data_IF_926790606596
#
_entry.id   IF_926790606596
#
_cell.length_a   1.000
_cell.length_b   1.000
_cell.length_c   1.000
_cell.angle_alpha   90.00
_cell.angle_beta   90.00
_cell.angle_gamma   90.00
#
_symmetry.space_group_name_H-M   'P 1'
#
loop_
_entity.id
_entity.type
_entity.pdbx_description
1 polymer ?
#
# COMPACT_ATOMS: atom_id res chain seq x y z
N UNK A 1 12.43 32.57 13.55
CA UNK A 1 13.27 31.68 13.41
C UNK A 1 12.37 30.31 12.52
N UNK A 2 12.68 29.61 11.42
CA UNK A 2 12.13 28.82 10.61
C UNK A 2 12.16 27.50 11.21
N UNK A 3 11.46 26.80 11.68
CA UNK A 3 10.81 25.14 12.06
C UNK A 3 10.43 24.96 10.89
N UNK A 4 10.34 25.04 9.59
CA UNK A 4 9.77 24.34 8.54
C UNK A 4 10.86 23.64 7.95
N UNK A 5 11.90 23.30 7.86
CA UNK A 5 12.73 22.16 7.57
C UNK A 5 12.77 20.84 7.62
N UNK A 6 12.31 20.15 8.71
CA UNK A 6 12.63 18.57 8.62
C UNK A 6 12.05 18.17 8.32
N UNK A 7 10.38 18.17 8.32
CA UNK A 7 9.36 17.15 7.79
C UNK A 7 9.42 16.80 6.25
N UNK A 8 9.79 17.97 5.38
CA UNK A 8 10.11 18.54 4.25
C UNK A 8 11.54 17.57 3.62
N UNK A 9 12.30 17.16 4.19
CA UNK A 9 13.46 16.61 3.84
C UNK A 9 13.02 15.01 3.75
N UNK A 10 12.20 14.26 4.79
CA UNK A 10 12.15 13.25 4.79
C UNK A 10 11.24 12.69 3.56
N UNK A 11 10.39 13.61 3.35
CA UNK A 11 9.38 13.41 2.05
C UNK A 11 9.96 13.08 1.06
N UNK A 12 11.47 14.10 0.60
CA UNK A 12 12.09 13.96 -0.54
C UNK A 12 12.78 12.62 -1.16
N UNK A 13 13.54 12.23 -0.16
CA UNK A 13 14.40 11.31 -0.02
C UNK A 13 13.76 9.57 -0.30
N UNK A 14 12.26 9.92 -0.35
CA UNK A 14 11.35 8.65 -0.39
C UNK A 14 10.85 8.08 -2.06
N UNK A 15 10.85 9.26 -2.74
CA UNK A 15 10.65 9.58 -3.87
C UNK A 15 10.98 8.59 -4.84
N UNK A 16 11.63 7.11 -4.27
CA UNK A 16 12.21 6.34 -5.42
C UNK A 16 11.29 5.40 -6.22
N UNK A 17 11.66 5.32 -7.19
CA UNK A 17 10.75 4.19 -7.89
C UNK A 17 10.67 3.11 -6.77
N UNK A 18 9.29 2.46 -6.40
CA UNK A 18 8.18 2.26 -6.79
C UNK A 18 7.43 3.63 -6.27
N UNK A 19 7.75 3.97 -5.10
CA UNK A 19 6.89 5.20 -4.07
C UNK A 19 7.33 6.09 -4.71
N UNK A 20 7.14 7.02 -5.81
CA UNK A 20 6.97 7.89 -6.41
C UNK A 20 5.66 8.47 -6.69
N UNK A 21 4.57 9.10 -5.89
CA UNK A 21 3.35 9.93 -6.06
C UNK A 21 2.87 10.11 -7.32
N UNK A 22 2.86 9.53 -8.62
CA UNK A 22 2.30 9.59 -9.59
C UNK A 22 1.65 10.30 -10.30
N UNK A 23 1.69 11.39 -11.38
CA UNK A 23 0.63 11.99 -11.65
C UNK A 23 -0.94 11.53 -11.35
N UNK A 24 -1.17 10.67 -10.28
CA UNK A 24 -2.54 10.36 -10.08
C UNK A 24 -3.07 11.07 -9.39
N UNK A 25 -4.21 10.40 -9.80
CA UNK A 25 -5.55 11.26 -8.61
C UNK A 25 -5.38 11.71 -7.06
N UNK A 26 -5.20 12.53 -6.55
CA UNK A 26 -5.37 12.48 -5.25
C UNK A 26 -6.37 11.43 -4.65
N UNK A 27 -6.11 10.71 -2.98
CA UNK A 27 -6.82 9.60 -2.40
C UNK A 27 -6.89 10.85 -0.86
N UNK A 28 -8.35 9.93 -0.44
CA UNK A 28 -8.42 10.28 0.69
C UNK A 28 -8.50 9.50 1.41
N UNK A 29 -7.25 8.82 2.25
CA UNK A 29 -6.88 7.59 2.98
C UNK A 29 -6.72 8.03 4.45
N UNK A 30 -7.20 7.22 5.55
CA UNK A 30 -6.31 6.83 6.87
C UNK A 30 -5.40 5.80 7.07
N UNK A 31 -4.50 5.95 7.37
CA UNK A 31 -3.74 4.61 7.98
C UNK A 31 -3.79 4.33 9.18
N UNK A 32 -3.66 3.08 9.92
CA UNK A 32 -3.40 2.90 11.33
C UNK A 32 -3.03 1.64 11.50
N UNK A 33 -2.49 1.73 12.37
CA UNK A 33 -2.40 0.29 13.51
C UNK A 33 -3.48 -0.37 14.24
N UNK A 34 -3.96 -1.62 14.24
CA UNK A 34 -4.65 -2.08 15.00
C UNK A 34 -3.98 -1.54 16.58
N UNK A 35 -5.19 -1.92 17.35
CA UNK A 35 -5.20 -1.46 18.84
C UNK A 35 -4.10 -2.66 19.25
N UNK A 36 -2.78 -2.67 19.41
CA UNK A 36 -1.81 -3.73 19.87
C UNK A 36 -1.21 -3.11 20.72
N UNK A 37 -0.63 -3.70 21.87
CA UNK A 37 0.23 -3.30 23.22
C UNK A 37 1.93 -2.89 22.61
N UNK A 38 2.28 -3.65 21.56
CA UNK A 38 3.33 -3.79 20.36
C UNK A 38 3.52 -2.58 19.61
N UNK A 39 5.00 -1.64 20.07
CA UNK A 39 5.07 -0.27 19.33
C UNK A 39 4.78 -1.24 17.85
N UNK A 40 6.21 -2.20 17.58
CA UNK A 40 6.05 -2.51 16.44
C UNK A 40 5.04 -2.36 15.15
N UNK A 41 4.02 -2.37 15.69
CA UNK A 41 2.85 -2.48 14.75
C UNK A 41 2.33 -0.89 13.90
N UNK A 42 2.64 -0.10 15.14
CA UNK A 42 2.82 1.27 15.18
C UNK A 42 3.76 1.95 13.83
N UNK A 43 4.84 1.34 14.39
CA UNK A 43 5.86 1.79 13.24
C UNK A 43 5.71 1.03 11.68
N UNK A 44 5.15 0.32 11.90
CA UNK A 44 5.10 -0.28 10.40
C UNK A 44 4.10 0.56 9.78
N UNK A 45 2.75 0.85 10.52
CA UNK A 45 2.09 1.24 9.79
C UNK A 45 1.99 2.97 9.58
N UNK A 46 3.76 3.22 10.16
CA UNK A 46 4.21 4.70 9.62
C UNK A 46 4.86 4.15 8.26
N UNK A 47 6.23 2.82 8.67
CA UNK A 47 6.38 2.65 6.88
C UNK A 47 5.91 2.56 5.89
N UNK A 48 4.54 1.59 6.07
CA UNK A 48 4.09 1.01 5.33
C UNK A 48 2.36 2.26 4.72
N UNK A 49 2.61 3.68 5.33
CA UNK A 49 1.75 4.42 4.81
C UNK A 49 1.75 4.88 3.12
N UNK A 50 3.07 5.72 2.92
CA UNK A 50 3.16 5.52 1.14
C UNK A 50 3.11 4.82 0.44
N UNK A 51 3.07 3.29 0.62
CA UNK A 51 2.99 2.03 -0.56
C UNK A 51 1.47 1.65 -0.55
N UNK A 52 0.26 1.94 0.91
CA UNK A 52 -0.75 1.69 1.11
C UNK A 52 -1.34 3.02 0.22
N UNK A 53 -0.89 4.09 -0.24
CA UNK A 53 -1.48 5.30 -0.35
C UNK A 53 -1.59 5.29 -2.09
N UNK A 54 -0.24 4.79 -2.48
CA UNK A 54 0.10 4.70 -3.97
C UNK A 54 -0.54 3.55 -4.19
N UNK A 55 -1.39 2.38 -3.98
CA UNK A 55 -1.80 1.35 -4.03
C UNK A 55 -3.13 1.91 -4.41
N UNK A 56 -4.19 2.62 -3.87
CA UNK A 56 -5.22 2.67 -3.59
C UNK A 56 -5.33 4.59 -4.49
N UNK A 57 -3.98 5.14 -4.94
CA UNK A 57 -4.08 5.96 -5.87
C UNK A 57 -4.18 5.74 -7.03
N UNK A 58 -3.74 4.23 -7.50
CA UNK A 58 -3.12 3.71 -9.04
C UNK A 58 -5.20 2.27 -9.06
N UNK A 59 -5.23 2.42 -8.03
CA UNK A 59 -6.68 1.78 -7.91
C UNK A 59 -7.74 2.83 -8.54
N UNK A 60 -8.06 3.86 -8.30
CA UNK A 60 -8.40 5.11 -8.26
C UNK A 60 -8.17 5.45 -10.36
N UNK A 61 -7.12 5.40 -10.40
CA UNK A 61 -6.80 5.91 -11.71
C UNK A 61 -7.11 4.90 -12.73
N UNK A 62 -7.54 3.70 -12.44
CA UNK A 62 -7.71 2.51 -13.13
C UNK A 62 -6.32 1.82 -13.61
N UNK A 63 -5.44 1.93 -13.20
CA UNK A 63 -3.89 2.15 -13.51
C UNK A 63 -3.47 0.30 -12.68
N UNK A 64 -3.71 -0.51 -14.07
CA UNK A 64 -2.96 -1.68 -13.71
C UNK A 64 -1.47 -2.26 -13.96
N UNK A 65 -1.28 -1.48 -14.53
CA UNK A 65 0.08 -1.80 -15.01
C UNK A 65 0.90 -0.82 -13.64
N UNK A 66 0.66 -0.12 -12.88
CA UNK A 66 1.07 0.50 -11.89
C UNK A 66 0.54 -0.54 -10.95
N UNK A 67 -0.84 -0.89 -10.16
CA UNK A 67 -0.92 -1.77 -9.37
C UNK A 67 -0.12 -3.15 -9.51
N UNK A 68 0.34 -3.77 -10.58
CA UNK A 68 1.11 -4.65 -10.78
C UNK A 68 2.55 -4.35 -10.36
N UNK A 69 3.29 -3.33 -10.51
CA UNK A 69 4.72 -2.75 -9.76
C UNK A 69 4.91 -2.80 -8.34
N UNK A 70 3.76 -2.51 -7.84
CA UNK A 70 3.69 -2.78 -6.21
C UNK A 70 3.97 -4.06 -5.71
N UNK A 71 3.61 -5.08 -6.28
CA UNK A 71 4.06 -6.08 -5.93
C UNK A 71 5.21 -7.02 -5.92
N UNK A 72 6.52 -5.93 -6.48
CA UNK A 72 7.79 -6.46 -6.18
C UNK A 72 8.49 -6.14 -7.76
N UNK A 73 9.72 -6.11 -7.41
CA UNK A 73 10.49 -6.14 -9.06
C UNK A 73 10.43 -7.01 -10.25
N UNK A 74 10.64 -8.33 -9.64
CA UNK A 74 9.97 -9.23 -10.24
C UNK A 74 8.65 -9.48 -11.36
N UNK A 75 7.58 -8.62 -10.78
CA UNK A 75 6.45 -8.36 -11.43
C UNK A 75 6.60 -7.70 -12.89
N UNK A 76 7.02 -8.18 -13.68
CA UNK A 76 7.23 -7.42 -15.10
C UNK A 76 5.96 -6.88 -15.87
N UNK A 77 4.92 -7.70 -15.51
CA UNK A 77 3.46 -7.75 -16.62
C UNK A 77 2.51 -7.70 -15.58
N UNK A 78 1.60 -6.75 -15.68
CA UNK A 78 0.42 -6.93 -15.15
C UNK A 78 -0.57 -8.30 -15.19
N UNK A 79 -0.19 -8.81 -14.12
CA UNK A 79 -1.00 -9.93 -13.70
C UNK A 79 -2.53 -9.65 -13.94
N UNK A 80 -3.56 -10.82 -13.99
CA UNK A 80 -4.76 -10.65 -13.80
C UNK A 80 -5.37 -10.44 -12.83
N UNK A 81 -4.84 -10.95 -11.61
CA UNK A 81 -5.00 -10.01 -10.66
C UNK A 81 -4.90 -8.70 -10.37
N UNK A 82 -4.34 -8.24 -10.79
CA UNK A 82 -3.86 -6.63 -11.14
C UNK A 82 -5.16 -6.01 -11.64
N UNK A 83 -5.35 -6.67 -12.74
CA UNK A 83 -6.46 -6.29 -13.21
C UNK A 83 -7.82 -6.40 -12.83
N UNK A 84 -8.32 -7.59 -11.87
CA UNK A 84 -9.32 -7.68 -11.01
C UNK A 84 -9.44 -6.44 -9.94
N UNK A 85 -7.97 -6.24 -9.29
CA UNK A 85 -8.62 -5.46 -8.49
C UNK A 85 -8.84 -4.31 -8.63
N UNK A 86 -8.46 -3.39 -9.84
CA UNK A 86 -8.96 -2.21 -10.41
C UNK A 86 -10.17 -2.38 -10.70
N UNK A 87 -10.60 -3.01 -11.59
CA UNK A 87 -12.26 -3.59 -11.68
C UNK A 87 -12.99 -3.78 -10.48
N UNK A 88 -12.37 -4.53 -9.47
CA UNK A 88 -13.85 -4.66 -8.62
C UNK A 88 -12.95 -3.15 -7.13
N UNK A 89 -12.63 -2.33 -7.32
CA UNK A 89 -12.15 -1.67 -6.26
C UNK A 89 -11.71 -0.43 -6.38
N UNK A 90 -11.41 0.04 -8.05
CA UNK A 90 -11.14 1.17 -8.30
C UNK A 90 -11.82 2.16 -8.09
N UNK A 91 -13.04 2.46 -8.63
CA UNK A 91 -14.71 2.54 -8.08
C UNK A 91 -14.81 3.20 -6.59
N UNK A 92 -14.26 2.37 -5.82
CA UNK A 92 -14.58 2.41 -4.18
C UNK A 92 -13.15 3.53 -3.81
N UNK A 93 -11.98 3.18 -4.65
CA UNK A 93 -11.01 4.35 -4.11
C UNK A 93 -11.17 5.77 -4.12
N UNK A 94 -12.18 5.73 -4.74
CA UNK A 94 -12.82 6.94 -5.17
C UNK A 94 -13.16 7.77 -4.14
N UNK A 95 -13.69 6.59 -2.82
CA UNK A 95 -14.31 7.46 -1.60
C UNK A 95 -13.13 7.62 -0.59
N UNK A 96 -13.56 7.98 0.52
CA UNK A 96 -12.48 7.40 1.70
C UNK A 96 -12.14 5.93 2.16
N UNK A 97 -11.07 5.88 2.21
CA UNK A 97 -10.42 4.71 2.68
C UNK A 97 -9.57 4.50 3.50
N UNK A 98 -10.00 3.42 4.92
CA UNK A 98 -9.47 3.19 5.79
C UNK A 98 -9.16 1.64 6.07
N UNK A 99 -7.64 2.10 5.98
CA UNK A 99 -6.21 1.26 6.18
C UNK A 99 -6.19 0.64 7.41
N UNK A 100 -6.38 -0.71 7.78
CA UNK A 100 -5.38 -0.97 9.40
C UNK A 100 -4.68 -2.22 9.17
N UNK A 101 -3.20 -1.52 9.59
CA UNK A 101 -2.14 -2.44 9.71
C UNK A 101 -2.37 -3.32 11.08
N UNK A 102 -2.18 -4.79 10.60
CA UNK A 102 -2.70 -5.72 11.56
C UNK A 102 -1.03 -6.44 11.85
N UNK A 103 -1.25 -7.19 12.84
CA UNK A 103 -0.35 -7.85 13.81
C UNK A 103 0.28 -8.55 12.93
N UNK A 104 1.67 -8.61 12.20
CA UNK A 104 2.28 -9.47 11.32
C UNK A 104 2.93 -10.67 12.60
N UNK A 105 3.02 -11.92 11.81
CA UNK A 105 3.35 -13.11 12.68
C UNK A 105 4.96 -13.23 12.67
N UNK A 106 5.47 -12.25 11.84
CA UNK A 106 7.03 -11.51 11.46
C UNK A 106 7.23 -10.41 11.10
N UNK A 107 8.44 -9.84 11.05
CA UNK A 107 8.91 -8.41 11.11
C UNK A 107 8.93 -8.24 9.20
N UNK A 108 8.55 -9.00 8.49
CA UNK A 108 8.59 -8.59 7.12
C UNK A 108 7.23 -9.52 6.51
N UNK A 109 6.50 -9.64 7.26
CA UNK A 109 5.40 -10.09 6.57
C UNK A 109 4.07 -8.97 7.49
N UNK A 110 3.13 -8.18 7.30
CA UNK A 110 1.78 -7.83 7.81
C UNK A 110 0.34 -7.74 7.04
N UNK A 111 -0.39 -8.39 7.70
CA UNK A 111 -1.46 -8.52 6.94
C UNK A 111 -2.29 -6.97 6.88
N UNK A 112 -3.47 -6.53 6.02
CA UNK A 112 -3.86 -5.01 6.22
C UNK A 112 -5.61 -5.31 5.65
N UNK A 113 -5.64 -4.80 6.39
CA UNK A 113 -7.58 -4.50 6.13
C UNK A 113 -7.47 -3.48 5.36
N UNK A 114 -8.17 -3.09 3.94
CA UNK A 114 -8.42 -2.24 3.14
C UNK A 114 -10.05 -1.83 3.00
N UNK A 115 -10.54 -0.71 4.31
CA UNK A 115 -11.73 -0.47 3.95
C UNK A 115 -12.47 0.35 3.33
N UNK A 116 -13.38 0.50 2.26
CA UNK A 116 -13.70 1.63 1.70
C UNK A 116 -14.80 1.69 1.59
N UNK A 117 -15.04 2.94 2.42
CA UNK A 117 -16.04 3.38 3.04
C UNK A 117 -17.48 3.68 2.69
N UNK A 118 -17.05 4.36 1.51
CA UNK A 118 -18.24 4.93 0.93
C UNK A 118 -19.27 3.43 -0.41
N UNK A 119 -17.89 1.78 -0.17
CA UNK A 119 -19.24 1.02 -0.62
C UNK A 119 -19.82 -0.08 0.13
N UNK A 120 -18.48 0.36 1.40
CA UNK A 120 -19.07 -1.45 2.82
C UNK A 120 -18.04 -1.94 2.37
N UNK A 121 -17.36 -2.15 0.96
CA UNK A 121 -16.54 -2.69 0.88
C UNK A 121 -15.22 -2.94 1.60
N UNK A 122 -14.51 -4.38 1.92
CA UNK A 122 -13.31 -4.71 2.45
C UNK A 122 -12.71 -5.34 1.44
N UNK A 123 -11.16 -5.27 1.62
CA UNK A 123 -10.08 -6.17 0.92
C UNK A 123 -9.08 -6.30 1.62
N UNK A 124 -8.62 -7.69 1.82
CA UNK A 124 -7.50 -8.04 2.93
C UNK A 124 -6.35 -7.98 1.97
N UNK A 125 -5.22 -7.82 2.43
CA UNK A 125 -3.45 -7.88 1.70
C UNK A 125 -3.10 -7.99 2.72
N UNK A 126 -1.72 -8.29 1.70
CA UNK A 126 -0.70 -9.03 2.45
C UNK A 126 0.12 -7.88 2.18
N UNK A 127 1.09 -7.13 2.96
CA UNK A 127 2.50 -6.31 2.90
C UNK A 127 3.70 -7.25 2.92
N UNK A 128 4.83 -7.11 2.01
CA UNK A 128 5.78 -7.89 2.31
C UNK A 128 7.02 -6.99 2.26
N UNK A 129 8.22 -7.34 3.16
CA UNK A 129 9.02 -6.47 3.25
C UNK A 129 10.41 -7.05 2.37
N UNK A 130 11.33 -7.18 1.53
CA UNK A 130 11.82 -6.84 0.64
C UNK A 130 12.98 -6.34 0.60
N UNK A 131 14.23 -6.89 0.86
CA UNK A 131 15.64 -5.40 0.56
C UNK A 131 15.49 -4.40 0.87
N UNK A 132 14.78 -3.83 2.37
CA UNK A 132 14.33 -2.89 2.72
C UNK A 132 13.06 -2.25 2.04
N UNK A 133 12.56 -2.59 1.30
CA UNK A 133 11.48 -1.95 0.61
C UNK A 133 9.50 -2.71 0.79
N UNK A 134 8.71 -2.40 1.12
CA UNK A 134 7.43 -3.01 1.53
C UNK A 134 6.82 -2.85 0.59
N UNK A 135 6.08 -4.17 -0.31
CA UNK A 135 5.41 -4.80 -1.46
C UNK A 135 4.60 -5.24 -0.92
N UNK A 136 2.77 -5.21 -2.09
CA UNK A 136 1.80 -5.48 -2.01
C UNK A 136 1.94 -6.91 -2.62
N UNK A 137 1.22 -8.16 -1.71
CA UNK A 137 1.40 -9.25 -2.31
C UNK A 137 -0.24 -9.07 -2.92
N UNK A 138 -0.37 -9.61 -4.32
CA UNK A 138 -1.45 -10.40 -5.17
C UNK A 138 -1.41 -11.53 -5.36
N UNK A 139 -2.99 -11.77 -4.98
CA UNK A 139 -3.47 -12.72 -4.96
C UNK A 139 -2.97 -13.82 -3.80
N UNK A 140 -3.34 -15.10 -3.94
CA UNK A 140 -2.64 -16.23 -3.00
C UNK A 140 -1.23 -16.54 -3.14
N UNK A 141 -0.48 -16.07 -4.17
CA UNK A 141 0.74 -16.19 -3.86
C UNK A 141 1.84 -14.99 -3.27
N UNK A 142 1.97 -15.51 -2.47
CA UNK A 142 3.34 -14.93 -1.64
C UNK A 142 4.39 -14.35 -2.67
N UNK A 143 5.26 -13.35 -2.58
CA UNK A 143 6.20 -13.42 -3.27
C UNK A 143 7.63 -14.09 -3.07
N UNK A 144 7.48 -15.11 -1.79
CA UNK A 144 8.21 -16.13 -1.81
C UNK A 144 8.37 -17.36 -2.46
N UNK A 145 6.80 -17.73 -2.92
CA UNK A 145 6.98 -18.73 -3.75
C UNK A 145 6.94 -18.62 -5.31
N UNK A 146 8.32 -18.38 -5.64
CA UNK A 146 8.40 -18.57 -7.09
C UNK A 146 7.74 -19.74 -7.32
N UNK A 147 6.88 -18.98 -8.97
CA UNK A 147 6.60 -20.31 -9.85
C UNK A 147 7.01 -21.35 -9.43
#
# INVERSE_FOLDING_TARGET
MVVAGIAAAVWWNWLRAPYALAASPTVDVTVRAEKSNYPDVQETAEDVDTVVRIYVQRLKAGDVGGVAELAGPAYKEPGPTAAQYVREYGEAAGGHVDITVLEGSVDYFNPITVTYQQTGQRQELLLVKDDGHWWIGLGDGDPATGA
#
